data_IF_452419234072
#
_entry.id   IF_452419234072
#
_cell.length_a   1.000
_cell.length_b   1.000
_cell.length_c   1.000
_cell.angle_alpha   90.00
_cell.angle_beta   90.00
_cell.angle_gamma   90.00
#
_symmetry.space_group_name_H-M   'P 1'
#
loop_
_entity.id
_entity.type
_entity.pdbx_description
1 polymer ?
#
# COMPACT_ATOMS: atom_id res chain seq x y z
N UNK A 1 18.77 -72.88 6.95
CA UNK A 1 18.98 -71.79 5.73
C UNK A 1 17.89 -70.75 6.32
N UNK A 2 18.66 -69.42 6.96
CA UNK A 2 18.17 -68.36 7.65
C UNK A 2 18.32 -67.20 6.47
N UNK A 3 16.94 -66.48 6.02
CA UNK A 3 16.80 -65.87 5.59
C UNK A 3 16.48 -64.66 6.58
N UNK A 4 18.21 -63.70 6.84
CA UNK A 4 17.67 -62.62 7.04
C UNK A 4 17.11 -61.44 6.33
N UNK A 5 16.15 -60.76 6.97
CA UNK A 5 15.10 -59.85 6.09
C UNK A 5 15.86 -58.59 6.71
N UNK A 6 16.61 -57.60 5.50
CA UNK A 6 17.74 -56.34 6.04
C UNK A 6 16.64 -55.84 6.08
N UNK A 7 16.18 -54.44 7.15
CA UNK A 7 14.84 -53.27 6.94
C UNK A 7 15.55 -51.95 6.91
N UNK A 8 15.77 -51.56 5.77
CA UNK A 8 16.30 -50.51 5.58
C UNK A 8 14.93 -49.14 6.26
N UNK A 9 15.32 -48.71 7.43
CA UNK A 9 15.05 -47.29 8.15
C UNK A 9 15.49 -46.53 7.54
N UNK A 10 14.48 -46.01 6.25
CA UNK A 10 14.70 -44.69 6.10
C UNK A 10 14.54 -43.02 6.91
N UNK A 11 15.66 -42.76 7.55
CA UNK A 11 15.69 -41.59 8.26
C UNK A 11 15.03 -40.56 7.77
N UNK A 12 14.27 -40.29 7.89
CA UNK A 12 13.41 -38.95 7.18
C UNK A 12 14.83 -37.42 8.17
N UNK A 13 15.09 -37.34 7.41
CA UNK A 13 15.61 -35.66 8.38
C UNK A 13 14.54 -34.64 7.24
N UNK A 14 13.72 -34.28 8.79
CA UNK A 14 12.89 -33.05 8.58
C UNK A 14 14.02 -32.07 8.99
N UNK A 15 13.96 -31.61 7.98
CA UNK A 15 14.51 -29.68 7.55
C UNK A 15 14.04 -29.04 8.13
N UNK A 16 14.35 -29.12 9.82
CA UNK A 16 13.47 -27.76 10.53
C UNK A 16 14.01 -26.33 9.97
N UNK A 17 13.55 -25.70 9.26
CA UNK A 17 13.89 -25.03 8.69
C UNK A 17 14.04 -23.60 9.31
N UNK A 18 15.17 -23.14 9.81
CA UNK A 18 14.83 -22.14 11.14
C UNK A 18 14.03 -20.57 10.38
N UNK A 19 12.81 -20.83 11.17
CA UNK A 19 11.91 -19.29 10.92
C UNK A 19 12.80 -18.48 11.87
N UNK A 20 13.57 -17.24 11.24
CA UNK A 20 14.08 -16.22 12.08
C UNK A 20 13.27 -15.84 13.38
N UNK A 21 13.77 -15.98 14.66
CA UNK A 21 13.04 -15.65 15.69
C UNK A 21 12.28 -14.18 15.68
N UNK A 22 11.09 -14.11 15.46
CA UNK A 22 10.00 -13.05 14.81
C UNK A 22 10.64 -11.69 15.85
N UNK A 23 11.00 -12.20 16.91
CA UNK A 23 11.53 -11.00 18.20
C UNK A 23 12.51 -10.04 17.72
N UNK A 24 13.33 -10.71 16.83
CA UNK A 24 14.46 -10.15 16.51
C UNK A 24 14.29 -9.18 14.80
N UNK A 25 13.50 -8.72 14.32
CA UNK A 25 13.01 -8.36 13.18
C UNK A 25 12.56 -7.07 13.29
N UNK A 26 12.91 -5.99 12.27
CA UNK A 26 12.59 -4.98 12.11
C UNK A 26 10.81 -4.62 11.79
N UNK A 27 10.82 -3.31 12.52
CA UNK A 27 9.54 -2.88 12.47
C UNK A 27 8.63 -3.36 10.95
N UNK A 28 9.75 -2.88 10.02
CA UNK A 28 9.48 -3.12 8.55
C UNK A 28 9.21 -4.25 8.04
N UNK A 29 10.03 -5.25 8.28
CA UNK A 29 10.34 -6.78 8.35
C UNK A 29 9.23 -7.75 8.84
N UNK A 30 8.41 -6.99 9.79
CA UNK A 30 7.60 -7.85 10.67
C UNK A 30 6.09 -7.64 10.18
N UNK A 31 5.75 -5.85 9.51
CA UNK A 31 4.42 -5.13 8.39
C UNK A 31 4.84 -6.14 7.25
N UNK A 32 5.81 -5.94 6.96
CA UNK A 32 5.56 -6.35 5.54
C UNK A 32 5.47 -8.07 4.81
N UNK A 33 6.15 -8.45 6.16
CA UNK A 33 5.81 -10.14 6.50
C UNK A 33 4.54 -10.92 6.53
N UNK A 34 3.97 -10.01 7.55
CA UNK A 34 2.47 -10.09 7.54
C UNK A 34 1.66 -9.81 6.32
N UNK A 35 1.90 -9.03 5.58
CA UNK A 35 1.47 -8.28 4.51
C UNK A 35 1.63 -9.63 3.15
N UNK A 36 2.63 -11.12 3.52
CA UNK A 36 3.11 -11.53 2.47
C UNK A 36 3.85 -11.35 1.42
N UNK A 37 4.26 -10.28 1.51
CA UNK A 37 5.34 -9.27 0.42
C UNK A 37 6.16 -9.90 -0.49
N UNK A 38 6.49 -10.74 0.11
CA UNK A 38 7.01 -11.68 -1.59
C UNK A 38 5.94 -12.30 -1.94
N UNK A 39 4.83 -13.28 -1.64
CA UNK A 39 3.82 -13.73 -2.36
C UNK A 39 3.32 -12.56 -3.40
N UNK A 40 3.19 -11.91 -2.56
CA UNK A 40 2.79 -10.22 -3.36
C UNK A 40 3.15 -9.86 -4.60
N UNK A 41 4.48 -9.82 -4.50
CA UNK A 41 5.66 -9.14 -5.36
C UNK A 41 5.93 -10.49 -6.55
N UNK A 42 5.48 -11.73 -6.41
CA UNK A 42 5.64 -12.96 -7.19
C UNK A 42 4.43 -12.83 -8.10
N UNK A 43 3.71 -12.12 -8.01
CA UNK A 43 2.10 -11.80 -9.10
C UNK A 43 3.06 -10.64 -9.98
N UNK A 44 2.11 -10.55 -11.08
CA UNK A 44 2.61 -9.25 -11.96
C UNK A 44 2.06 -8.27 -11.57
N UNK A 45 0.60 -8.41 -11.62
CA UNK A 45 0.00 -7.17 -11.49
C UNK A 45 -1.63 -7.87 -10.38
N UNK A 46 -2.11 -6.61 -9.78
CA UNK A 46 -3.23 -6.70 -9.22
C UNK A 46 -4.22 -5.83 -9.53
N UNK A 47 -5.36 -6.06 -9.82
CA UNK A 47 -6.37 -5.30 -10.30
C UNK A 47 -7.73 -5.16 -8.77
N UNK A 48 -8.39 -4.14 -8.99
CA UNK A 48 -9.38 -3.88 -8.16
C UNK A 48 -10.44 -2.84 -8.83
N UNK A 49 -11.65 -3.02 -8.12
CA UNK A 49 -12.27 -1.85 -8.12
C UNK A 49 -12.11 -1.08 -6.79
N UNK A 50 -12.45 0.19 -7.00
CA UNK A 50 -12.07 1.22 -6.19
C UNK A 50 -13.31 2.26 -6.56
N UNK A 51 -14.14 2.35 -4.99
CA UNK A 51 -14.65 3.80 -4.90
C UNK A 51 -13.91 4.49 -3.87
N UNK A 52 -14.73 6.01 -4.20
CA UNK A 52 -13.58 6.99 -3.09
C UNK A 52 -14.37 8.11 -2.89
N UNK A 53 -14.95 8.03 -1.70
CA UNK A 53 -15.66 9.56 -0.78
C UNK A 53 -15.08 10.35 0.16
N UNK A 54 -15.30 11.80 -0.17
CA UNK A 54 -15.09 12.63 0.81
C UNK A 54 -16.42 13.68 1.23
N UNK A 55 -16.24 13.72 2.24
CA UNK A 55 -17.74 14.71 2.38
C UNK A 55 -19.09 14.52 2.06
N UNK A 56 -18.77 12.93 2.05
CA UNK A 56 -20.27 12.43 1.61
C UNK A 56 -20.49 12.83 0.22
N UNK A 57 -19.40 13.21 -0.49
CA UNK A 57 -19.58 12.98 -2.15
C UNK A 57 -18.75 12.03 -2.50
N UNK A 58 -18.85 11.19 -3.64
CA UNK A 58 -18.41 10.37 -4.93
C UNK A 58 -17.39 11.39 -5.29
N UNK A 59 -15.81 10.87 -5.17
CA UNK A 59 -14.40 11.47 -5.37
C UNK A 59 -13.89 10.76 -7.42
N UNK A 60 -14.09 9.46 -6.68
CA UNK A 60 -13.49 8.27 -7.71
C UNK A 60 -14.79 7.21 -8.05
N UNK A 61 -14.74 6.68 -8.96
CA UNK A 61 -15.50 5.01 -8.94
C UNK A 61 -14.87 4.53 -10.23
N UNK A 62 -13.73 4.15 -9.90
CA UNK A 62 -12.42 3.60 -10.85
C UNK A 62 -12.17 2.29 -11.07
N UNK A 63 -11.83 1.59 -11.88
CA UNK A 63 -10.78 0.68 -12.05
C UNK A 63 -9.43 0.47 -11.42
N UNK A 64 -8.48 0.02 -11.29
CA UNK A 64 -7.33 0.29 -11.25
C UNK A 64 -6.75 -1.18 -11.52
N UNK A 65 -5.32 -1.13 -12.19
CA UNK A 65 -4.92 -2.59 -12.98
C UNK A 65 -3.18 -1.71 -12.30
N UNK A 66 -2.63 -2.20 -11.28
CA UNK A 66 -1.15 -1.96 -11.59
C UNK A 66 -0.24 -2.92 -11.09
N UNK A 67 1.14 -3.03 -11.42
CA UNK A 67 1.86 -3.66 -11.41
C UNK A 67 2.27 -4.08 -10.11
N UNK A 68 2.82 -5.13 -9.18
CA UNK A 68 2.87 -5.13 -8.01
C UNK A 68 4.22 -4.63 -7.27
N UNK A 69 5.24 -4.60 -8.30
CA UNK A 69 6.38 -3.58 -8.58
C UNK A 69 5.71 -2.45 -8.39
N UNK A 70 4.69 -1.51 -8.59
CA UNK A 70 4.90 -0.52 -8.42
C UNK A 70 5.31 1.01 -10.14
N UNK A 71 5.59 -0.21 -10.73
CA UNK A 71 6.18 0.46 -11.56
C UNK A 71 5.35 1.17 -13.16
N UNK A 72 3.99 0.09 -13.06
CA UNK A 72 3.55 1.00 -14.25
C UNK A 72 1.78 0.73 -13.37
N UNK A 73 1.36 1.44 -13.85
CA UNK A 73 -0.31 1.35 -13.78
C UNK A 73 -1.28 1.47 -14.88
N UNK A 74 -2.65 1.78 -14.53
CA UNK A 74 -4.19 2.21 -15.07
C UNK A 74 -5.32 2.18 -14.25
N UNK A 75 -5.56 3.36 -14.43
CA UNK A 75 -6.76 3.98 -13.75
C UNK A 75 -8.07 4.01 -14.65
N UNK A 76 -8.92 3.30 -14.94
CA UNK A 76 -10.01 3.41 -15.60
C UNK A 76 -11.54 4.48 -14.81
N UNK A 77 -11.61 5.08 -15.46
CA UNK A 77 -12.79 5.87 -14.92
C UNK A 77 -14.22 4.45 -15.64
N UNK A 78 -15.41 5.32 -14.87
CA UNK A 78 -16.97 4.66 -15.62
C UNK A 78 -17.14 5.37 -17.00
N UNK A 79 -16.51 6.28 -17.09
CA UNK A 79 -17.02 7.45 -18.78
C UNK A 79 -15.52 6.81 -19.15
N UNK A 80 -15.08 5.50 -19.37
CA UNK A 80 -14.26 4.98 -20.41
C UNK A 80 -12.92 5.93 -20.19
N UNK A 81 -12.76 6.81 -19.83
CA UNK A 81 -11.40 7.80 -19.50
C UNK A 81 -10.43 6.72 -18.39
N UNK A 82 -8.77 7.37 -19.24
CA UNK A 82 -8.36 6.65 -18.36
C UNK A 82 -7.26 7.65 -17.98
N UNK A 83 -6.39 7.28 -16.89
CA UNK A 83 -4.79 7.78 -16.54
C UNK A 83 -4.01 6.64 -16.51
N UNK A 84 -2.76 6.38 -17.31
CA UNK A 84 -1.76 5.29 -17.46
C UNK A 84 -0.80 6.23 -16.80
N UNK A 85 0.52 5.36 -15.63
CA UNK A 85 1.58 5.71 -15.49
C UNK A 85 2.68 4.55 -15.63
N UNK A 86 3.89 5.08 -16.79
CA UNK A 86 4.74 4.57 -16.43
C UNK A 86 6.28 5.18 -16.08
N UNK A 87 5.99 4.83 -14.71
CA UNK A 87 7.18 5.07 -13.56
C UNK A 87 6.77 6.47 -13.15
N UNK A 88 7.69 7.21 -13.90
CA UNK A 88 7.60 8.71 -13.60
C UNK A 88 6.20 9.82 -14.44
N UNK A 89 5.99 9.23 -15.66
CA UNK A 89 5.62 9.86 -17.14
C UNK A 89 4.14 9.77 -16.65
N UNK A 90 3.19 10.30 -16.62
CA UNK A 90 1.61 10.13 -16.37
C UNK A 90 0.98 10.40 -18.23
N UNK A 91 -0.15 9.77 -18.26
CA UNK A 91 -0.95 9.89 -19.58
C UNK A 91 -2.18 10.06 -18.85
N UNK A 92 -2.88 10.80 -20.39
CA UNK A 92 -4.41 10.53 -19.40
C UNK A 92 -4.93 11.09 -20.78
N UNK A 93 -6.67 10.47 -20.96
CA UNK A 93 -7.59 10.62 -21.91
C UNK A 93 -8.36 12.16 -21.61
N UNK A 94 -7.86 13.03 -23.43
CA UNK A 94 -8.59 14.39 -23.04
C UNK A 94 -10.07 14.16 -22.51
N UNK A 95 -11.15 13.49 -22.07
CA UNK A 95 -11.96 13.26 -21.59
C UNK A 95 -11.57 12.99 -20.63
N UNK A 96 -10.71 13.45 -19.60
CA UNK A 96 -10.31 12.72 -18.01
C UNK A 96 -10.81 13.83 -17.31
N UNK A 97 -12.18 13.72 -15.86
CA UNK A 97 -13.36 14.67 -15.19
C UNK A 97 -11.99 15.82 -15.20
N UNK A 98 -10.92 15.90 -14.31
CA UNK A 98 -10.19 16.82 -13.50
C UNK A 98 -8.56 16.81 -14.30
N UNK A 99 -8.47 17.60 -15.12
CA UNK A 99 -7.21 17.53 -15.68
C UNK A 99 -5.50 17.86 -14.67
N UNK A 100 -6.63 18.80 -13.41
CA UNK A 100 -5.35 19.23 -12.40
C UNK A 100 -5.31 17.75 -11.62
N UNK A 101 -6.59 16.79 -11.56
CA UNK A 101 -5.18 15.89 -10.51
C UNK A 101 -5.16 14.49 -10.80
N UNK A 102 -4.69 14.94 -12.28
CA UNK A 102 -4.21 13.74 -12.98
C UNK A 102 -3.25 13.21 -12.14
N UNK A 103 -1.92 13.69 -11.99
CA UNK A 103 -0.73 13.78 -11.69
C UNK A 103 -0.75 13.11 -10.04
N UNK A 104 -2.07 13.80 -9.14
CA UNK A 104 -2.05 13.05 -7.91
C UNK A 104 -2.86 11.84 -7.81
N UNK A 105 -4.26 11.57 -8.55
CA UNK A 105 -4.54 10.47 -8.58
C UNK A 105 -3.73 9.21 -9.72
N UNK A 106 -2.93 9.66 -10.29
CA UNK A 106 -2.22 8.40 -10.91
C UNK A 106 -1.45 7.46 -9.58
N UNK A 107 -0.93 8.51 -8.84
CA UNK A 107 -0.04 8.17 -7.46
C UNK A 107 -0.64 7.73 -6.39
N UNK A 108 -1.41 8.55 -5.93
CA UNK A 108 -1.59 8.13 -4.68
C UNK A 108 -2.33 7.19 -4.26
N UNK A 109 -3.78 6.91 -4.72
CA UNK A 109 -4.52 5.94 -4.44
C UNK A 109 -3.34 4.67 -4.70
N UNK A 110 -3.18 4.17 -5.63
CA UNK A 110 -2.15 2.94 -5.46
C UNK A 110 -1.09 3.01 -4.71
N UNK A 111 -0.27 4.43 -3.96
CA UNK A 111 0.60 4.04 -2.99
C UNK A 111 -0.07 3.81 -1.91
N UNK A 112 -0.94 4.06 -1.69
CA UNK A 112 -1.93 3.68 -0.43
C UNK A 112 -2.28 2.41 -0.32
N UNK A 113 -3.08 1.55 -1.43
CA UNK A 113 -2.92 0.21 -1.55
C UNK A 113 -1.58 -0.74 -1.48
N UNK A 114 -0.51 -0.18 -1.77
CA UNK A 114 0.92 -0.71 -2.12
C UNK A 114 1.74 -0.13 -1.09
N UNK A 115 1.24 0.49 0.18
CA UNK A 115 1.97 0.86 0.98
C UNK A 115 2.25 0.20 2.02
N UNK A 116 1.94 -1.52 2.33
CA UNK A 116 2.53 -2.10 2.90
C UNK A 116 3.38 -3.36 2.84
N UNK A 117 3.64 -2.90 1.04
CA UNK A 117 4.57 -3.71 0.41
C UNK A 117 6.28 -3.18 -0.07
N UNK A 118 5.53 -1.78 0.40
CA UNK A 118 6.66 -0.72 0.20
C UNK A 118 7.92 0.19 1.32
N UNK A 119 7.48 -0.55 2.61
CA UNK A 119 8.05 0.17 3.72
C UNK A 119 9.59 -0.06 3.48
N UNK A 120 9.78 -0.65 2.95
CA UNK A 120 11.65 -1.07 2.63
C UNK A 120 12.31 -0.72 1.67
N UNK A 121 11.38 0.08 0.71
CA UNK A 121 11.97 0.87 -0.43
C UNK A 121 12.80 1.43 -0.37
N UNK A 122 13.58 1.74 -1.79
CA UNK A 122 14.87 2.53 -1.89
C UNK A 122 14.39 4.31 -1.67
N UNK A 123 15.28 5.13 -0.38
CA UNK A 123 15.51 5.84 0.26
C UNK A 123 14.40 6.39 1.26
N UNK A 124 13.42 5.11 1.81
CA UNK A 124 13.11 5.08 3.25
C UNK A 124 13.91 5.20 4.34
N UNK A 125 13.79 6.04 4.76
CA UNK A 125 14.39 6.47 6.38
C UNK A 125 13.24 6.00 7.87
N UNK A 126 13.53 4.76 8.25
CA UNK A 126 12.28 5.07 9.51
C UNK A 126 12.98 4.80 11.12
N UNK A 127 12.40 5.87 11.80
CA UNK A 127 12.94 6.62 13.06
C UNK A 127 11.83 5.85 14.42
N UNK A 128 12.68 5.40 15.46
CA UNK A 128 11.62 5.50 16.63
C UNK A 128 10.58 6.29 16.81
N UNK A 129 9.37 5.95 17.31
CA UNK A 129 7.97 6.70 17.54
C UNK A 129 7.67 6.84 18.44
N UNK A 130 7.64 7.69 19.62
CA UNK A 130 6.76 7.38 20.79
C UNK A 130 5.35 7.97 20.78
N UNK A 131 4.80 6.95 20.53
CA UNK A 131 3.24 6.61 20.15
C UNK A 131 2.28 7.07 21.89
N UNK A 132 1.67 8.24 22.04
CA UNK A 132 1.24 8.75 23.31
C UNK A 132 -0.13 8.71 22.92
N UNK A 133 -0.82 7.97 21.73
CA UNK A 133 -2.39 7.61 22.18
C UNK A 133 -2.72 7.32 23.13
N UNK A 134 -4.34 7.47 23.57
CA UNK A 134 -4.87 6.38 24.33
C UNK A 134 -4.76 5.03 24.22
N UNK A 135 -4.65 4.40 22.83
CA UNK A 135 -4.39 3.04 22.31
C UNK A 135 -3.58 2.87 21.68
N UNK A 136 -2.46 3.38 22.10
CA UNK A 136 -0.91 3.15 22.00
C UNK A 136 -0.60 1.41 22.73
N UNK A 137 -1.26 0.95 23.67
CA UNK A 137 -0.96 -0.54 24.28
C UNK A 137 -0.91 -1.50 22.86
N UNK A 138 -1.82 -1.32 21.42
CA UNK A 138 -2.46 -2.20 20.60
C UNK A 138 -1.73 -1.89 19.37
N UNK A 139 -0.61 -0.98 19.62
CA UNK A 139 0.50 -0.95 17.68
C UNK A 139 1.71 -1.20 18.72
N UNK A 140 2.84 -1.66 17.37
CA UNK A 140 3.95 -1.43 17.04
C UNK A 140 3.90 0.15 16.42
N UNK A 141 4.85 0.69 16.31
CA UNK A 141 5.13 2.28 15.72
C UNK A 141 6.23 2.65 15.61
N UNK A 142 6.36 3.33 14.22
CA UNK A 142 7.46 4.30 13.68
C UNK A 142 6.92 5.65 12.70
N UNK A 143 8.08 6.36 12.78
CA UNK A 143 7.99 7.33 12.04
C UNK A 143 8.79 6.80 10.70
N UNK A 144 8.24 7.07 9.12
CA UNK A 144 8.83 7.03 8.08
C UNK A 144 9.16 8.05 7.78
N UNK A 145 9.74 8.59 7.10
CA UNK A 145 10.57 9.75 6.27
C UNK A 145 11.17 9.41 4.81
N UNK A 146 11.86 10.35 4.27
CA UNK A 146 12.62 9.99 2.63
C UNK A 146 13.93 10.56 2.60
N UNK A 147 14.75 10.29 2.05
CA UNK A 147 15.75 10.83 1.44
C UNK A 147 15.58 11.90 0.62
N UNK A 148 15.72 12.67 0.33
CA UNK A 148 16.19 13.70 -0.89
C UNK A 148 15.96 13.63 -2.16
N UNK A 149 15.17 13.44 -3.04
CA UNK A 149 15.24 12.92 -4.47
C UNK A 149 14.31 11.71 -4.25
N UNK A 150 13.61 11.14 -3.13
CA UNK A 150 12.79 10.01 -3.13
C UNK A 150 11.89 10.35 -3.55
N UNK A 151 10.57 10.17 -4.84
CA UNK A 151 9.18 10.08 -5.44
C UNK A 151 9.29 11.86 -5.75
N UNK A 152 8.02 11.95 -5.72
CA UNK A 152 7.00 13.49 -5.92
C UNK A 152 7.21 14.09 -4.79
N UNK A 153 7.35 13.69 -3.50
CA UNK A 153 7.31 14.59 -2.30
C UNK A 153 8.05 13.69 -1.19
N UNK A 154 9.05 14.34 -1.46
CA UNK A 154 10.06 13.70 -0.29
C UNK A 154 10.49 13.97 1.00
N UNK A 155 9.39 14.90 1.12
CA UNK A 155 9.24 16.29 2.54
C UNK A 155 7.90 15.05 2.69
N UNK A 156 7.26 14.76 2.84
CA UNK A 156 6.43 13.93 3.65
C UNK A 156 6.76 12.90 4.43
N UNK A 157 5.94 12.96 5.22
CA UNK A 157 6.31 11.87 6.62
C UNK A 157 5.33 11.14 6.42
N UNK A 158 5.44 9.56 7.32
CA UNK A 158 4.27 8.95 7.78
C UNK A 158 4.38 8.46 9.33
N UNK A 159 3.62 8.35 10.11
CA UNK A 159 3.78 7.64 11.44
C UNK A 159 2.43 6.19 10.97
N UNK A 160 2.97 5.23 11.58
CA UNK A 160 2.79 3.54 11.16
C UNK A 160 2.10 2.72 11.99
N UNK A 161 1.19 2.48 11.93
CA UNK A 161 1.00 1.81 13.17
C UNK A 161 0.30 0.43 12.62
N UNK A 162 1.03 -0.67 13.40
CA UNK A 162 0.84 -1.96 12.75
C UNK A 162 0.32 -2.62 14.24
N UNK A 163 -1.09 -3.28 14.08
CA UNK A 163 -1.26 -4.03 15.20
C UNK A 163 -0.30 -4.84 16.00
N UNK A 164 -0.47 -5.08 16.98
CA UNK A 164 0.93 -5.75 17.49
C UNK A 164 0.58 -7.23 17.97
N UNK A 165 -0.82 -7.48 17.48
CA UNK A 165 -0.63 -9.45 17.55
C UNK A 165 -0.60 -9.76 16.01
N UNK A 166 -0.57 -8.91 15.17
CA UNK A 166 -1.06 -9.71 13.90
C UNK A 166 0.19 -8.79 12.95
N UNK A 167 0.74 -8.00 13.45
CA UNK A 167 1.59 -7.33 12.53
C UNK A 167 1.09 -6.81 11.26
N UNK A 168 -0.43 -6.43 10.93
CA UNK A 168 -0.99 -5.90 9.75
C UNK A 168 -0.70 -4.50 10.14
N UNK A 169 -0.99 -3.94 8.87
CA UNK A 169 -1.38 -2.44 9.28
C UNK A 169 -2.28 -1.93 9.27
N UNK A 170 -2.68 -1.08 10.55
CA UNK A 170 -3.58 -0.78 10.63
C UNK A 170 -4.54 0.61 10.46
N UNK A 171 -3.35 1.64 10.46
CA UNK A 171 -3.06 3.13 9.93
C UNK A 171 -2.15 4.04 9.99
N UNK A 172 -2.07 4.64 8.93
CA UNK A 172 -0.89 5.64 8.83
C UNK A 172 -1.18 7.01 8.88
N UNK A 173 -0.94 7.83 10.02
CA UNK A 173 -0.98 9.16 9.73
C UNK A 173 0.40 9.78 8.74
N UNK A 174 -0.50 10.99 7.89
CA UNK A 174 0.62 11.71 7.22
C UNK A 174 0.07 12.91 7.17
N UNK A 175 1.31 13.63 6.02
CA UNK A 175 1.06 14.75 5.39
C UNK A 175 1.33 14.79 4.12
N UNK A 176 0.19 15.57 3.37
CA UNK A 176 0.47 15.53 2.13
C UNK A 176 1.41 16.95 1.38
N UNK A 177 2.60 17.02 1.17
CA UNK A 177 3.19 18.28 0.62
C UNK A 177 3.56 18.62 -0.31
N UNK A 178 2.46 17.99 -1.74
CA UNK A 178 2.93 18.24 -3.07
C UNK A 178 2.92 19.63 -3.56
N UNK A 179 1.12 20.14 -2.56
CA UNK A 179 0.67 21.11 -2.95
C UNK A 179 0.50 22.65 -1.88
N UNK A 180 1.30 22.53 -0.98
CA UNK A 180 1.47 23.40 -0.02
C UNK A 180 2.70 23.50 0.76
N UNK A 181 3.60 22.76 0.26
CA UNK A 181 4.60 22.53 0.70
C UNK A 181 4.34 22.02 2.83
N UNK A 182 5.82 21.71 2.96
CA UNK A 182 5.96 20.66 4.73
C UNK A 182 5.30 21.46 5.62
N UNK A 183 5.99 23.16 5.74
CA UNK A 183 5.18 23.59 7.12
C UNK A 183 3.38 23.72 7.50
N UNK A 184 3.40 24.06 5.61
CA UNK A 184 1.84 24.22 5.62
C UNK A 184 0.96 23.22 5.87
N UNK A 185 1.52 21.66 5.33
CA UNK A 185 0.91 20.45 5.36
C UNK A 185 1.26 19.96 6.49
N UNK A 186 1.54 20.38 7.68
CA UNK A 186 2.04 19.84 8.92
C UNK A 186 1.33 20.45 10.18
N UNK A 187 0.17 21.63 9.45
CA UNK A 187 -0.74 21.92 10.21
C UNK A 187 -2.32 21.50 10.11
N UNK A 188 -2.48 20.30 9.63
CA UNK A 188 -3.49 19.95 9.09
C UNK A 188 -3.14 18.07 8.74
N UNK A 189 -2.84 17.28 9.68
CA UNK A 189 -2.36 15.97 8.97
C UNK A 189 -3.49 15.06 9.23
N UNK A 190 -3.39 14.43 8.02
CA UNK A 190 -3.97 13.17 8.02
C UNK A 190 -4.08 12.10 8.59
N UNK A 191 -4.55 10.85 8.36
CA UNK A 191 -4.58 9.64 8.93
C UNK A 191 -5.38 8.40 7.57
N UNK A 192 -4.91 7.69 7.04
CA UNK A 192 -5.68 6.39 6.79
C UNK A 192 -5.93 5.44 7.86
N UNK A 193 -6.76 4.64 7.25
CA UNK A 193 -7.29 3.30 8.54
C UNK A 193 -7.32 2.15 7.70
N UNK A 194 -7.24 1.17 7.79
CA UNK A 194 -7.04 -0.19 7.03
C UNK A 194 -8.22 -1.10 7.59
N UNK A 195 -8.85 -1.19 7.44
CA UNK A 195 -10.00 -2.48 7.60
C UNK A 195 -10.77 -3.32 6.70
N UNK A 196 -11.05 -4.30 7.39
CA UNK A 196 -11.72 -5.64 6.38
C UNK A 196 -10.93 -5.90 5.95
N UNK A 197 -9.83 -6.83 6.37
CA UNK A 197 -8.82 -7.65 6.02
C UNK A 197 -9.42 -8.83 5.14
N UNK A 198 -9.02 -9.25 3.77
CA UNK A 198 -10.20 -10.46 3.38
C UNK A 198 -8.65 -11.12 2.42
N UNK A 199 -8.32 -12.26 2.24
CA UNK A 199 -7.15 -13.50 2.02
C UNK A 199 -7.63 -13.56 0.32
N UNK A 200 -6.71 -12.77 -0.51
CA UNK A 200 -6.70 -12.82 -1.80
C UNK A 200 -5.45 -13.60 -2.49
N UNK A 201 -6.10 -14.69 -2.85
CA UNK A 201 -4.69 -15.90 -2.84
C UNK A 201 -3.86 -16.26 -2.22
N UNK A 202 -4.40 -15.71 -1.09
CA UNK A 202 -3.82 -16.34 0.63
C UNK A 202 -2.77 -14.95 0.96
N UNK A 203 -3.28 -13.85 0.74
CA UNK A 203 -2.29 -12.69 0.62
C UNK A 203 -3.09 -11.58 1.28
N UNK A 204 -3.23 -11.55 2.62
CA UNK A 204 -4.32 -10.18 3.27
C UNK A 204 -4.65 -9.06 2.42
N UNK A 205 -5.31 -8.62 2.08
CA UNK A 205 -5.98 -6.94 1.72
C UNK A 205 -6.87 -6.19 2.32
N UNK A 206 -6.83 -5.29 2.73
CA UNK A 206 -8.01 -4.48 3.37
C UNK A 206 -8.99 -3.66 2.05
N UNK A 207 -10.02 -3.94 2.83
CA UNK A 207 -11.01 -3.74 1.44
C UNK A 207 -11.72 -2.80 2.19
N UNK A 208 -11.47 -1.92 3.01
CA UNK A 208 -12.41 -1.01 3.29
C UNK A 208 -11.15 0.00 4.01
N UNK A 209 -11.14 1.70 3.64
CA UNK A 209 -10.65 2.59 4.02
C UNK A 209 -10.87 3.45 4.63
N UNK A 210 -10.70 3.75 5.61
CA UNK A 210 -11.42 5.26 6.12
C UNK A 210 -10.21 6.49 6.39
N UNK A 211 -10.39 7.63 5.85
CA UNK A 211 -9.68 9.01 6.11
C UNK A 211 -10.25 9.71 7.26
N UNK A 212 -8.74 9.91 8.24
CA UNK A 212 -9.63 10.59 9.30
C UNK A 212 -8.45 12.26 8.95
N UNK A 213 -9.10 13.32 10.44
CA UNK A 213 -7.84 14.36 10.47
C UNK A 213 -7.39 13.31 11.96
N UNK A 214 -5.71 13.74 11.67
CA UNK A 214 -5.19 13.35 12.99
C UNK A 214 -4.13 14.15 13.77
N UNK A 215 -3.97 14.38 15.12
CA UNK A 215 -3.57 14.93 16.31
C UNK A 215 -2.15 14.36 16.99
N UNK A 216 -1.18 14.65 16.82
CA UNK A 216 0.03 14.13 17.75
C UNK A 216 -0.53 14.10 19.56
N UNK A 217 -0.31 12.75 19.70
CA UNK A 217 -0.93 12.04 20.90
C UNK A 217 -2.42 11.96 21.48
N UNK A 218 -2.85 12.52 20.34
CA UNK A 218 -5.07 12.28 20.23
C UNK A 218 -4.74 10.64 19.49
N UNK A 219 -4.63 11.05 18.61
CA UNK A 219 -4.60 9.97 17.17
C UNK A 219 -5.67 10.72 16.12
N UNK A 220 -6.61 9.48 15.97
CA UNK A 220 -7.52 9.39 15.06
C UNK A 220 -8.93 10.46 15.52
N UNK A 221 -8.93 12.12 14.52
CA UNK A 221 -9.82 12.17 14.70
C UNK A 221 -11.76 12.66 14.28
N UNK A 222 -11.68 13.44 13.01
CA UNK A 222 -12.79 14.11 12.22
C UNK A 222 -12.91 13.10 11.38
N UNK A 223 -13.91 12.23 10.91
CA UNK A 223 -13.75 10.90 9.46
C UNK A 223 -14.12 12.33 8.36
N UNK A 224 -13.36 12.26 7.51
CA UNK A 224 -13.52 13.04 6.07
C UNK A 224 -13.35 12.70 4.93
N UNK A 225 -13.36 10.84 5.38
CA UNK A 225 -13.77 10.20 4.11
C UNK A 225 -14.01 8.59 3.70
N UNK A 226 -14.17 8.11 2.80
CA UNK A 226 -13.95 6.54 2.83
C UNK A 226 -13.69 6.22 1.48
N UNK A 227 -12.78 4.70 1.50
CA UNK A 227 -13.06 3.95 0.49
C UNK A 227 -12.94 2.59 0.77
N UNK A 228 -13.56 2.00 -0.62
CA UNK A 228 -13.90 0.31 -0.45
C UNK A 228 -13.28 0.14 -2.11
N UNK A 229 -12.96 -1.30 -1.90
CA UNK A 229 -12.11 -2.10 -2.49
C UNK A 229 -13.10 -3.32 -2.78
N UNK A 230 -13.17 -3.97 -4.49
CA UNK A 230 -13.80 -4.74 -4.63
C UNK A 230 -12.89 -5.49 -5.63
N UNK A 231 -13.67 -6.83 -6.08
CA UNK A 231 -12.72 -7.21 -7.17
C UNK A 231 -11.51 -7.51 -7.35
N UNK A 232 -10.35 -7.61 -6.13
CA UNK A 232 -9.58 -7.76 -5.40
C UNK A 232 -8.71 -8.99 -6.51
N UNK A 233 -7.75 -9.25 -7.14
CA UNK A 233 -7.43 -10.27 -7.80
C UNK A 233 -6.41 -10.12 -8.65
N UNK A 234 -5.70 -10.74 -8.59
CA UNK A 234 -3.95 -10.83 -9.46
C UNK A 234 -4.31 -10.87 -11.25
N UNK A 235 -3.79 -10.31 -11.62
CA UNK A 235 -3.75 -10.43 -13.70
C UNK A 235 -2.56 -10.94 -13.58
N UNK A 236 -2.14 -11.02 -15.32
CA UNK A 236 -1.52 -10.88 -16.12
C UNK A 236 -1.62 -9.60 -17.10
N UNK A 237 -0.62 -8.86 -17.52
CA UNK A 237 -0.73 -8.17 -18.36
C UNK A 237 0.18 -8.31 -19.58
N UNK A 238 -0.34 -7.40 -21.06
CA UNK A 238 0.56 -7.94 -22.07
C UNK A 238 1.78 -6.35 -21.97
N UNK A 239 2.35 -6.53 -22.65
CA UNK A 239 3.59 -5.63 -22.68
C UNK A 239 2.84 -3.86 -23.24
N UNK A 240 1.50 -4.33 -24.10
CA UNK A 240 0.62 -3.10 -24.34
C UNK A 240 -0.31 -2.46 -23.42
N UNK A 241 -0.65 -3.66 -22.03
CA UNK A 241 -1.89 -3.10 -21.10
C UNK A 241 -1.11 -1.63 -21.04
N UNK A 242 -0.29 -1.05 -20.50
CA UNK A 242 0.08 0.09 -20.35
C UNK A 242 0.13 1.52 -21.38
N UNK A 243 0.03 0.99 -22.45
CA UNK A 243 0.69 1.81 -23.50
C UNK A 243 -0.42 2.70 -23.66
N UNK A 244 0.14 4.57 -23.48
CA UNK A 244 -0.73 5.23 -23.79
C UNK A 244 -1.51 5.29 -25.18
N UNK A 245 -3.04 5.76 -25.50
CA UNK A 245 -3.26 6.08 -26.84
C UNK A 245 -2.94 7.06 -27.69
N UNK A 246 -2.88 7.30 -28.73
CA UNK A 246 -2.28 8.37 -29.42
C UNK A 246 -2.86 9.69 -29.39
N UNK A 247 -3.87 9.64 -28.73
CA UNK A 247 -4.54 11.25 -28.73
C UNK A 247 -4.36 11.23 -27.17
N UNK A 248 -4.01 10.34 -26.01
CA UNK A 248 -3.42 10.77 -24.85
C UNK A 248 -2.33 12.00 -25.03
N UNK A 249 -2.89 12.51 -23.68
CA UNK A 249 -1.98 13.64 -22.92
C UNK A 249 -0.75 13.40 -22.38
N UNK A 250 -0.34 14.58 -21.49
CA UNK A 250 0.74 14.06 -20.95
C UNK A 250 0.90 14.90 -19.39
N UNK A 251 1.39 14.60 -18.34
CA UNK A 251 1.67 15.52 -17.27
C UNK A 251 2.62 14.87 -16.30
#
# INVERSE_FOLDING_TARGET
MNKIALVLTAILLTAVGCKPNEENLKFTDKVENAHHKQDFLAKEAVQFDFKLEFGGKERMDAKFTTLTNSTEGVIEFKNGSKIIFNKDKVYYSPTIPSEESVRFDAFTWSYFFLFPYKLSDPGTIWNAYANKEKDFENYNTEKLTFKSGTGDAPDDWYVVYADKTTNLLEKAAYIVSVKSGKEEAEKDPHAIQYLDYKMVDGIPMATKWVFWGWKDGNGLTNELGLATLSDIKFVKVDADYFKPGADFKTK
#
